data_IF_994533162149
#
_entry.id   IF_994533162149
#
_cell.length_a   1.000
_cell.length_b   1.000
_cell.length_c   1.000
_cell.angle_alpha   90.00
_cell.angle_beta   90.00
_cell.angle_gamma   90.00
#
_symmetry.space_group_name_H-M   'P 1'
#
loop_
_entity.id
_entity.type
_entity.pdbx_description
1 polymer ?
#
# COMPACT_ATOMS: atom_id res chain seq x y z
N UNK A 1 5.76 -50.69 36.78
CA UNK A 1 6.25 -50.22 35.47
C UNK A 1 5.96 -49.09 35.43
N UNK A 2 6.66 -47.65 35.81
CA UNK A 2 5.89 -46.60 36.04
C UNK A 2 7.31 -45.27 35.37
N UNK A 3 7.63 -45.69 33.95
CA UNK A 3 8.77 -45.35 33.53
C UNK A 3 8.16 -44.48 31.70
N UNK A 4 6.66 -44.55 31.23
CA UNK A 4 6.05 -44.19 30.15
C UNK A 4 5.42 -42.97 30.43
N UNK A 5 4.91 -42.54 31.66
CA UNK A 5 4.13 -41.36 31.38
C UNK A 5 5.08 -40.10 31.30
N UNK A 6 6.30 -39.57 31.84
CA UNK A 6 6.83 -38.39 31.75
C UNK A 6 7.50 -38.16 30.08
N UNK A 7 8.04 -39.08 29.14
CA UNK A 7 8.01 -39.08 28.10
C UNK A 7 7.15 -38.85 27.42
N UNK A 8 6.08 -39.64 27.36
CA UNK A 8 4.63 -39.24 26.73
C UNK A 8 4.47 -37.76 26.76
N UNK A 9 4.43 -37.39 28.10
CA UNK A 9 3.82 -36.01 28.34
C UNK A 9 4.73 -34.87 27.54
N UNK A 10 5.81 -35.22 27.96
CA UNK A 10 7.04 -34.51 27.10
C UNK A 10 6.75 -34.44 25.01
N UNK A 11 6.66 -35.31 24.96
CA UNK A 11 6.31 -35.32 23.32
C UNK A 11 5.04 -35.14 22.94
N UNK A 12 4.31 -35.13 24.19
CA UNK A 12 2.85 -34.28 23.66
C UNK A 12 3.11 -32.76 23.85
N UNK A 13 3.56 -31.94 24.73
CA UNK A 13 4.05 -30.73 25.12
C UNK A 13 4.96 -30.41 23.83
N UNK A 14 5.50 -31.23 23.50
CA UNK A 14 6.58 -30.70 22.06
C UNK A 14 5.16 -30.32 20.58
N UNK A 15 4.67 -31.39 20.54
CA UNK A 15 3.53 -31.78 19.52
C UNK A 15 2.85 -30.55 19.52
N UNK A 16 2.05 -30.46 20.57
CA UNK A 16 1.12 -29.17 20.81
C UNK A 16 1.66 -27.87 20.33
N UNK A 17 3.20 -27.46 21.10
CA UNK A 17 4.04 -26.74 20.59
C UNK A 17 4.46 -26.87 19.27
N UNK A 18 4.68 -27.05 18.55
CA UNK A 18 5.07 -27.36 17.02
C UNK A 18 3.25 -27.30 16.56
N UNK A 19 2.65 -27.46 16.79
CA UNK A 19 1.16 -27.00 16.01
C UNK A 19 0.62 -25.83 16.42
N UNK A 20 1.20 -24.93 17.90
CA UNK A 20 0.43 -23.68 17.59
C UNK A 20 1.81 -22.94 17.30
N UNK A 21 3.06 -23.08 16.76
CA UNK A 21 3.90 -22.46 16.45
C UNK A 21 3.38 -22.44 14.45
N UNK A 22 3.04 -23.51 14.07
CA UNK A 22 2.57 -23.51 12.69
C UNK A 22 1.55 -22.65 12.35
N UNK A 23 0.34 -22.69 12.92
CA UNK A 23 -1.01 -22.37 12.86
C UNK A 23 -1.03 -20.65 13.33
N UNK A 24 -0.01 -19.98 14.46
CA UNK A 24 0.65 -18.71 14.02
C UNK A 24 1.34 -18.46 13.18
N UNK A 25 2.28 -19.32 12.95
CA UNK A 25 3.38 -18.89 11.45
C UNK A 25 2.46 -18.33 10.23
N UNK A 26 1.26 -19.94 10.11
CA UNK A 26 0.14 -19.51 9.03
C UNK A 26 -0.45 -18.63 9.15
N UNK A 27 -1.20 -17.99 10.15
CA UNK A 27 -1.92 -16.68 10.59
C UNK A 27 -0.95 -15.31 10.39
N UNK A 28 -0.35 -15.85 10.75
CA UNK A 28 1.13 -14.26 10.27
C UNK A 28 1.15 -14.17 9.01
N UNK A 29 1.55 -14.90 8.16
CA UNK A 29 1.64 -14.93 6.60
C UNK A 29 0.30 -14.51 5.51
N UNK A 30 -0.47 -14.92 6.43
CA UNK A 30 -2.49 -14.65 5.88
C UNK A 30 -2.14 -13.08 6.11
N UNK A 31 -1.91 -12.97 7.35
CA UNK A 31 -2.30 -11.49 7.37
C UNK A 31 -0.98 -10.34 6.41
N UNK A 32 0.08 -10.63 6.79
CA UNK A 32 1.01 -10.17 6.25
C UNK A 32 1.03 -10.15 4.69
N UNK A 33 0.19 -11.22 3.96
CA UNK A 33 0.23 -10.93 2.46
C UNK A 33 -1.26 -10.20 2.56
N UNK A 34 -2.33 -9.99 3.30
CA UNK A 34 -3.27 -9.30 2.79
C UNK A 34 -3.04 -8.02 3.19
N UNK A 35 -2.05 -7.42 4.26
CA UNK A 35 -1.39 -5.55 4.46
C UNK A 35 -0.74 -5.69 3.21
N UNK A 36 0.50 -6.47 2.67
CA UNK A 36 0.97 -6.20 1.12
C UNK A 36 0.02 -6.01 0.27
N UNK A 37 -1.13 -6.50 -0.01
CA UNK A 37 -2.29 -6.46 -1.11
C UNK A 37 -2.35 -5.50 -1.34
N UNK A 38 -3.24 -5.00 0.66
CA UNK A 38 -4.03 -3.70 0.49
C UNK A 38 -3.29 -2.59 -0.12
N UNK A 39 -1.49 -2.62 0.11
CA UNK A 39 -0.65 -1.68 0.29
C UNK A 39 -0.62 -1.66 -0.96
N UNK A 40 -0.39 -2.63 -2.21
CA UNK A 40 -0.31 -2.19 -3.39
C UNK A 40 -1.32 -1.84 -4.16
N UNK A 41 -3.00 -1.96 -4.06
CA UNK A 41 -4.05 -1.82 -4.36
C UNK A 41 -3.94 0.23 -3.92
N UNK A 42 -3.52 0.42 -2.78
CA UNK A 42 -3.79 2.20 -2.33
C UNK A 42 -2.46 2.31 -3.19
N UNK A 43 -1.28 2.29 -3.26
CA UNK A 43 -0.42 2.58 -4.20
C UNK A 43 -0.74 2.55 -5.50
N UNK A 44 -1.40 1.79 -6.12
CA UNK A 44 -1.71 1.88 -7.32
C UNK A 44 -3.08 3.06 -7.50
N UNK A 45 -3.90 3.32 -6.54
CA UNK A 45 -4.65 4.29 -6.57
C UNK A 45 -4.67 5.92 -6.39
N UNK A 46 -3.47 5.94 -5.62
CA UNK A 46 -2.89 7.29 -5.28
C UNK A 46 -1.39 7.46 -4.86
N UNK A 47 -0.67 6.57 -5.09
CA UNK A 47 0.65 6.60 -5.32
C UNK A 47 1.34 7.46 -6.27
N UNK A 48 0.70 7.62 -7.39
CA UNK A 48 1.29 8.57 -7.93
C UNK A 48 1.27 10.14 -7.24
N UNK A 49 0.42 10.26 -6.33
CA UNK A 49 0.11 11.74 -5.41
C UNK A 49 1.32 11.61 -4.77
N UNK A 50 2.35 10.91 -4.13
CA UNK A 50 3.68 10.93 -3.49
C UNK A 50 4.78 11.19 -4.17
N UNK A 51 4.36 11.45 -5.74
CA UNK A 51 5.72 11.68 -6.38
C UNK A 51 5.60 13.14 -6.98
N UNK A 52 6.08 13.94 -5.73
CA UNK A 52 6.05 15.35 -5.86
C UNK A 52 6.95 15.79 -7.00
N UNK A 53 7.61 14.79 -7.53
CA UNK A 53 8.72 15.20 -8.80
C UNK A 53 8.03 15.53 -9.99
N UNK A 54 7.64 14.49 -10.27
CA UNK A 54 6.33 14.11 -11.58
C UNK A 54 5.56 14.79 -11.23
N UNK A 55 4.74 15.13 -9.95
CA UNK A 55 3.77 16.17 -9.69
C UNK A 55 4.02 17.38 -10.24
N UNK A 56 5.56 18.06 -9.97
CA UNK A 56 5.55 19.70 -10.37
C UNK A 56 6.45 19.72 -11.55
N UNK A 57 7.01 18.21 -12.15
CA UNK A 57 8.04 18.61 -13.20
C UNK A 57 7.92 17.65 -14.58
N UNK A 58 6.95 16.39 -14.06
CA UNK A 58 6.49 15.45 -15.12
C UNK A 58 5.58 16.47 -16.58
N UNK A 59 6.25 15.60 -17.69
CA UNK A 59 5.53 16.56 -18.71
C UNK A 59 4.37 15.45 -19.38
N UNK A 60 4.35 14.24 -18.65
CA UNK A 60 2.94 13.35 -19.28
C UNK A 60 1.56 13.77 -18.38
N UNK A 61 0.91 15.11 -19.51
CA UNK A 61 -0.09 14.93 -18.60
C UNK A 61 -1.18 14.27 -19.07
N UNK A 62 -1.08 13.40 -19.88
CA UNK A 62 -2.30 12.46 -20.49
C UNK A 62 -2.43 11.29 -19.28
N UNK A 63 -1.48 11.14 -18.94
CA UNK A 63 -0.63 9.64 -17.56
C UNK A 63 -1.75 10.45 -16.57
N UNK A 64 -0.88 11.72 -15.73
CA UNK A 64 -1.78 12.45 -14.86
C UNK A 64 -2.85 12.67 -15.04
N UNK A 65 -3.83 13.47 -15.96
CA UNK A 65 -5.50 13.34 -16.40
C UNK A 65 -5.97 11.43 -15.90
N UNK A 66 -5.27 10.66 -16.41
CA UNK A 66 -5.80 9.30 -16.40
C UNK A 66 -5.84 9.22 -15.13
N UNK A 67 -4.96 9.07 -14.41
CA UNK A 67 -4.60 8.76 -12.87
C UNK A 67 -5.51 9.80 -11.53
N UNK A 68 -5.55 10.79 -12.22
CA UNK A 68 -6.63 11.70 -11.33
C UNK A 68 -8.01 11.46 -11.60
N UNK A 69 -8.99 11.36 -12.95
CA UNK A 69 -9.74 10.58 -13.26
C UNK A 69 -10.07 9.03 -12.30
N UNK A 70 -9.03 8.38 -12.38
CA UNK A 70 -9.15 7.22 -12.01
C UNK A 70 -9.56 7.09 -10.20
N UNK A 71 -8.80 8.17 -9.36
CA UNK A 71 -8.41 8.59 -8.09
C UNK A 71 -10.36 9.25 -7.98
N UNK A 72 -10.23 9.86 -8.88
CA UNK A 72 -11.97 10.60 -8.42
C UNK A 72 -12.87 9.49 -8.66
N UNK A 73 -13.00 8.58 -9.96
CA UNK A 73 -14.02 7.72 -9.56
C UNK A 73 -13.99 6.94 -8.54
N UNK A 74 -12.88 6.38 -8.19
CA UNK A 74 -12.80 5.21 -7.05
C UNK A 74 -13.36 6.04 -5.39
N UNK A 75 -13.21 7.69 -5.59
CA UNK A 75 -13.18 8.10 -4.60
C UNK A 75 -14.58 9.47 -4.49
N UNK A 76 -15.49 9.38 -5.38
CA UNK A 76 -16.28 10.11 -6.22
C UNK A 76 -17.21 10.85 -4.81
N UNK A 77 -17.13 10.99 -4.07
CA UNK A 77 -17.81 11.64 -3.00
C UNK A 77 -16.61 12.82 -2.44
N UNK A 78 -15.47 12.24 -2.48
CA UNK A 78 -14.26 13.52 -1.55
C UNK A 78 -13.34 14.34 -3.02
N UNK A 79 -13.27 13.74 -4.14
CA UNK A 79 -12.72 14.35 -5.24
C UNK A 79 -13.26 14.32 -6.33
N UNK A 80 -13.00 15.26 -6.98
CA UNK A 80 -13.31 15.06 -8.53
C UNK A 80 -11.95 15.52 -9.14
N UNK A 81 -11.67 14.27 -10.30
CA UNK A 81 -10.58 13.86 -10.42
C UNK A 81 -10.35 15.04 -11.57
N UNK A 82 -11.03 15.32 -12.74
CA UNK A 82 -11.17 16.80 -13.28
C UNK A 82 -10.25 17.85 -12.65
N UNK A 83 -11.03 17.93 -11.09
CA UNK A 83 -10.41 19.24 -10.85
C UNK A 83 -9.03 19.54 -9.84
N UNK A 84 -9.22 17.90 -9.57
CA UNK A 84 -7.42 17.53 -8.70
C UNK A 84 -6.46 17.62 -10.21
N UNK A 85 -6.63 17.43 -11.20
CA UNK A 85 -5.63 17.20 -12.39
C UNK A 85 -5.45 19.13 -12.50
N UNK A 86 -6.32 20.00 -12.49
CA UNK A 86 -6.27 21.33 -13.00
C UNK A 86 -5.40 21.91 -11.96
N UNK A 87 -5.80 22.23 -10.37
CA UNK A 87 -5.16 22.08 -9.90
C UNK A 87 -3.48 21.98 -9.55
N UNK A 88 -3.40 20.51 -10.26
CA UNK A 88 -2.43 19.97 -9.99
C UNK A 88 -1.14 21.20 -11.11
N UNK A 89 -1.82 20.99 -12.19
CA UNK A 89 -1.28 22.07 -13.44
C UNK A 89 -1.16 23.33 -12.95
N UNK A 90 -2.37 23.82 -12.35
CA UNK A 90 -1.80 25.20 -11.91
C UNK A 90 -0.84 25.82 -10.80
N UNK A 91 -0.46 24.52 -10.15
CA UNK A 91 0.63 24.33 -8.88
C UNK A 91 1.89 24.75 -9.81
N UNK A 92 1.77 24.01 -10.68
CA UNK A 92 3.31 23.53 -12.06
C UNK A 92 3.29 24.90 -12.23
N UNK A 93 2.41 25.69 -13.14
CA UNK A 93 2.74 27.10 -13.81
C UNK A 93 3.12 27.63 -12.43
N UNK A 94 2.43 27.81 -11.36
CA UNK A 94 3.14 28.63 -9.87
C UNK A 94 4.77 28.70 -9.90
N UNK A 95 5.13 27.49 -9.75
CA UNK A 95 6.44 26.92 -9.55
C UNK A 95 7.50 26.83 -10.46
N UNK A 96 6.82 27.30 -12.18
CA UNK A 96 7.22 27.54 -12.59
C UNK A 96 7.84 28.72 -13.22
N UNK A 97 7.40 29.51 -12.59
CA UNK A 97 7.08 31.07 -12.42
C UNK A 97 8.33 31.60 -11.66
N UNK A 98 8.75 30.86 -10.59
CA UNK A 98 9.52 31.02 -9.43
C UNK A 98 11.00 30.67 -9.53
N UNK A 99 11.37 29.85 -10.40
CA UNK A 99 12.47 29.27 -11.14
C UNK A 99 13.27 30.82 -11.92
N UNK A 100 14.16 31.32 -11.25
CA UNK A 100 15.08 32.55 -11.82
C UNK A 100 15.36 31.42 -13.23
N UNK A 101 14.93 32.65 -14.66
CA UNK A 101 15.93 32.22 -15.92
C UNK A 101 17.17 31.67 -15.99
N UNK A 102 17.47 30.41 -16.33
CA UNK A 102 18.58 30.31 -16.29
C UNK A 102 19.84 30.99 -17.13
#
# INVERSE_FOLDING_TARGET
MEGGNSQDADLSAKNEMERVMKSTLGRLHMEINERIFRLNEMDLKFGFLLNVEELCYGHNTDVLLENCKNLGDFYSRDFNGFELHDEILDCRMLLSSRLPEK
#
